data_IF_055401130681
#
_entry.id   IF_055401130681
#
_cell.length_a   1.000
_cell.length_b   1.000
_cell.length_c   1.000
_cell.angle_alpha   90.00
_cell.angle_beta   90.00
_cell.angle_gamma   90.00
#
_symmetry.space_group_name_H-M   'P 1'
#
loop_
_entity.id
_entity.type
_entity.pdbx_description
1 polymer ?
2 water ?
#
# COMPACT_ATOMS: atom_id res chain seq x y z
N UNK A 3 8.29 16.04 9.49
CA UNK A 3 7.27 15.90 8.47
C UNK A 3 6.55 14.61 8.78
N UNK A 4 5.24 14.58 8.71
CA UNK A 4 4.49 13.43 9.11
C UNK A 4 3.90 13.71 10.47
N UNK A 5 3.00 12.80 10.82
CA UNK A 5 2.32 12.85 12.09
C UNK A 5 2.53 11.52 12.76
N UNK A 6 2.98 11.55 14.00
CA UNK A 6 3.12 10.37 14.82
C UNK A 6 1.80 10.21 15.58
N UNK A 7 1.10 9.13 15.34
CA UNK A 7 -0.15 8.85 16.01
C UNK A 7 0.20 7.74 16.99
N UNK A 8 0.38 8.16 18.25
CA UNK A 8 0.84 7.27 19.30
C UNK A 8 0.01 6.02 19.49
N UNK A 9 -1.29 6.23 19.39
CA UNK A 9 -2.25 5.18 19.68
C UNK A 9 -2.32 4.08 18.65
N UNK A 10 -1.82 4.34 17.46
CA UNK A 10 -1.98 3.37 16.42
C UNK A 10 -0.83 2.40 16.34
N UNK A 11 -0.92 1.22 16.86
CA UNK A 11 0.08 0.18 16.77
C UNK A 11 -0.43 -0.79 15.76
N UNK A 12 0.15 -0.74 14.58
CA UNK A 12 -0.25 -1.60 13.50
C UNK A 12 0.50 -2.91 13.64
N UNK A 13 -0.10 -3.75 14.46
CA UNK A 13 0.46 -5.04 14.73
C UNK A 13 -0.35 -6.06 13.98
N UNK A 14 0.15 -7.29 14.03
CA UNK A 14 -0.57 -8.44 13.51
C UNK A 14 -2.00 -8.47 14.10
N UNK A 15 -3.02 -8.62 13.26
CA UNK A 15 -4.39 -8.69 13.73
C UNK A 15 -5.15 -7.38 13.65
N UNK A 16 -4.51 -6.22 13.49
CA UNK A 16 -5.20 -4.95 13.36
C UNK A 16 -5.53 -4.71 11.89
N UNK A 17 -6.55 -3.93 11.63
CA UNK A 17 -6.96 -3.56 10.30
C UNK A 17 -6.71 -2.08 10.14
N UNK A 18 -5.79 -1.75 9.24
CA UNK A 18 -5.47 -0.38 8.92
C UNK A 18 -6.19 -0.01 7.64
N UNK A 19 -7.06 0.97 7.67
CA UNK A 19 -7.66 1.44 6.45
C UNK A 19 -7.10 2.81 6.12
N UNK A 20 -6.65 2.97 4.88
CA UNK A 20 -6.27 4.27 4.35
C UNK A 20 -7.32 4.70 3.33
N UNK A 21 -7.65 5.97 3.33
CA UNK A 21 -8.61 6.53 2.41
C UNK A 21 -8.06 7.82 1.82
N UNK A 22 -8.55 8.18 0.65
CA UNK A 22 -8.12 9.41 0.06
C UNK A 22 -8.67 9.54 -1.34
N UNK A 23 -8.08 10.45 -2.10
CA UNK A 23 -8.54 10.73 -3.43
C UNK A 23 -7.44 10.53 -4.42
N UNK A 24 -7.74 9.85 -5.51
CA UNK A 24 -6.81 9.69 -6.60
C UNK A 24 -6.90 10.99 -7.42
N UNK A 25 -5.77 11.47 -7.92
CA UNK A 25 -5.71 12.63 -8.79
C UNK A 25 -6.42 12.37 -10.11
N UNK A 26 -6.82 13.45 -10.76
CA UNK A 26 -7.29 13.35 -12.14
C UNK A 26 -6.05 13.09 -12.95
N UNK A 27 -6.18 12.38 -14.05
CA UNK A 27 -5.04 12.04 -14.90
C UNK A 27 -3.84 11.46 -14.17
N UNK A 28 -3.98 10.40 -13.38
CA UNK A 28 -2.90 9.78 -12.64
C UNK A 28 -2.04 8.89 -13.53
N UNK A 29 -0.82 8.76 -13.06
CA UNK A 29 0.16 7.87 -13.63
C UNK A 29 0.08 6.67 -12.71
N UNK A 30 0.31 6.86 -11.40
CA UNK A 30 0.27 5.77 -10.43
C UNK A 30 0.31 6.32 -9.02
N UNK A 31 -0.12 5.53 -8.05
CA UNK A 31 0.07 5.89 -6.66
C UNK A 31 0.25 4.61 -5.86
N UNK A 32 1.00 4.72 -4.78
CA UNK A 32 1.24 3.60 -3.92
C UNK A 32 0.91 3.83 -2.44
N UNK A 33 0.59 2.73 -1.79
CA UNK A 33 0.48 2.71 -0.33
C UNK A 33 1.71 1.91 0.10
N UNK A 34 2.42 2.45 1.07
CA UNK A 34 3.69 1.89 1.52
C UNK A 34 3.70 1.73 3.03
N UNK A 35 3.93 0.53 3.54
CA UNK A 35 4.05 0.31 4.97
C UNK A 35 5.34 -0.45 5.22
N UNK A 36 6.02 -0.06 6.29
CA UNK A 36 7.25 -0.69 6.69
C UNK A 36 7.85 0.04 7.88
N UNK A 37 9.16 0.13 7.86
CA UNK A 37 9.92 0.76 8.91
C UNK A 37 10.26 2.19 8.51
N UNK A 38 10.53 2.51 7.24
CA UNK A 38 10.89 3.85 6.79
C UNK A 38 10.61 3.93 5.31
N UNK A 39 10.88 5.00 4.60
CA UNK A 39 10.73 5.05 3.16
C UNK A 39 11.72 4.08 2.52
N UNK A 40 12.81 3.68 3.20
CA UNK A 40 13.78 2.78 2.60
C UNK A 40 13.60 1.31 2.87
N UNK A 41 12.79 1.04 3.87
CA UNK A 41 12.60 -0.31 4.30
C UNK A 41 11.10 -0.51 4.43
N UNK A 42 10.57 -1.08 3.35
CA UNK A 42 9.15 -1.30 3.19
C UNK A 42 8.82 -2.76 3.11
N UNK A 43 7.96 -3.23 4.01
CA UNK A 43 7.41 -4.57 3.91
C UNK A 43 6.37 -4.66 2.79
N UNK A 44 5.62 -3.59 2.46
CA UNK A 44 4.67 -3.65 1.35
C UNK A 44 4.58 -2.31 0.65
N UNK A 45 4.73 -2.38 -0.67
CA UNK A 45 4.59 -1.25 -1.58
C UNK A 45 3.50 -1.77 -2.52
N UNK A 46 2.34 -1.14 -2.48
CA UNK A 46 1.17 -1.54 -3.24
C UNK A 46 0.93 -0.41 -4.21
N UNK A 47 1.34 -0.61 -5.44
CA UNK A 47 1.29 0.39 -6.47
C UNK A 47 0.16 0.17 -7.46
N UNK A 48 -0.78 1.09 -7.55
CA UNK A 48 -1.80 1.03 -8.57
C UNK A 48 -1.31 1.83 -9.76
N UNK A 49 -0.97 1.17 -10.86
CA UNK A 49 -0.48 1.86 -12.04
C UNK A 49 -1.57 1.98 -13.09
N UNK A 50 -2.01 3.22 -13.24
CA UNK A 50 -3.04 3.59 -14.19
C UNK A 50 -2.46 3.60 -15.58
N UNK A 51 -1.41 4.36 -15.79
CA UNK A 51 -0.81 4.51 -17.10
C UNK A 51 0.64 4.77 -16.81
N UNK A 52 1.40 3.70 -16.80
CA UNK A 52 2.79 3.76 -16.47
C UNK A 52 3.56 2.92 -17.47
N UNK A 53 3.66 3.47 -18.68
CA UNK A 53 4.38 2.81 -19.75
C UNK A 53 3.71 1.49 -20.10
N UNK A 54 4.38 0.35 -19.94
CA UNK A 54 3.76 -0.93 -20.29
C UNK A 54 2.67 -1.33 -19.32
N UNK A 55 2.68 -0.76 -18.11
CA UNK A 55 1.68 -1.08 -17.14
C UNK A 55 0.54 -0.11 -17.22
N UNK A 56 -0.55 -0.67 -17.62
CA UNK A 56 -1.80 0.00 -17.83
C UNK A 56 -2.72 -0.72 -16.89
N UNK A 57 -3.38 -0.02 -15.97
CA UNK A 57 -4.29 -0.60 -14.98
C UNK A 57 -3.85 -1.94 -14.39
N UNK A 58 -2.66 -1.86 -13.81
CA UNK A 58 -2.06 -3.02 -13.19
C UNK A 58 -1.70 -2.66 -11.75
N UNK A 59 -1.92 -3.59 -10.84
CA UNK A 59 -1.47 -3.47 -9.46
C UNK A 59 -0.12 -4.14 -9.38
N UNK A 60 0.90 -3.50 -8.82
CA UNK A 60 2.18 -4.14 -8.61
C UNK A 60 2.42 -4.09 -7.09
N UNK A 61 2.85 -5.18 -6.50
CA UNK A 61 3.21 -5.26 -5.09
C UNK A 61 4.67 -5.72 -5.00
N UNK A 62 5.42 -5.10 -4.09
CA UNK A 62 6.81 -5.45 -3.89
C UNK A 62 7.25 -5.00 -2.49
N UNK A 63 8.52 -5.16 -2.17
CA UNK A 63 9.13 -4.73 -0.92
C UNK A 63 10.58 -4.34 -1.24
N UNK A 64 11.23 -3.70 -0.28
CA UNK A 64 12.61 -3.33 -0.43
C UNK A 64 13.19 -3.10 0.96
N UNK A 65 14.46 -3.44 1.06
CA UNK A 65 15.25 -3.13 2.24
C UNK A 65 16.22 -2.02 1.88
N UNK A 66 16.35 -1.62 0.62
CA UNK A 66 17.33 -0.63 0.21
C UNK A 66 16.71 0.48 -0.61
N UNK A 67 15.51 0.89 -0.23
CA UNK A 67 14.78 1.93 -0.93
C UNK A 67 14.62 1.61 -2.41
N UNK A 68 14.93 2.62 -3.19
CA UNK A 68 14.77 2.50 -4.62
C UNK A 68 15.73 1.51 -5.27
N UNK A 69 16.81 1.13 -4.59
CA UNK A 69 17.77 0.21 -5.18
C UNK A 69 17.66 -1.18 -4.64
N UNK A 70 16.58 -1.52 -3.94
CA UNK A 70 16.48 -2.86 -3.41
C UNK A 70 15.15 -3.50 -3.75
N UNK A 71 14.42 -3.00 -4.75
CA UNK A 71 13.13 -3.58 -5.10
C UNK A 71 13.29 -5.07 -5.38
N UNK A 72 12.45 -5.92 -4.82
CA UNK A 72 12.60 -7.35 -4.98
C UNK A 72 11.66 -7.93 -6.04
N UNK A 73 11.19 -9.16 -5.88
CA UNK A 73 10.26 -9.83 -6.78
C UNK A 73 8.87 -9.20 -6.73
N UNK A 74 8.45 -8.62 -7.82
CA UNK A 74 7.16 -8.06 -8.00
C UNK A 74 6.08 -9.12 -8.14
N UNK A 75 4.93 -8.81 -7.55
CA UNK A 75 3.74 -9.61 -7.74
C UNK A 75 2.76 -8.63 -8.38
N UNK A 76 2.05 -9.03 -9.43
CA UNK A 76 1.15 -8.16 -10.13
C UNK A 76 -0.25 -8.74 -10.18
N UNK A 77 -1.24 -7.88 -10.28
CA UNK A 77 -2.64 -8.26 -10.43
C UNK A 77 -3.26 -7.34 -11.46
N UNK A 78 -4.11 -7.84 -12.37
CA UNK A 78 -4.80 -6.97 -13.30
C UNK A 78 -6.24 -6.72 -12.90
N UNK A 79 -6.59 -7.18 -11.71
CA UNK A 79 -7.91 -6.96 -11.17
C UNK A 79 -7.98 -5.54 -10.58
N UNK A 80 -7.97 -4.60 -11.50
CA UNK A 80 -7.87 -3.19 -11.21
C UNK A 80 -9.24 -2.55 -11.20
N UNK A 81 -9.62 -2.02 -10.04
CA UNK A 81 -10.95 -1.48 -9.87
C UNK A 81 -10.99 0.01 -9.54
N UNK A 82 -9.86 0.66 -9.25
CA UNK A 82 -9.89 2.08 -8.92
C UNK A 82 -9.99 2.98 -10.12
N UNK A 83 -10.49 4.21 -9.96
CA UNK A 83 -10.63 5.15 -11.05
C UNK A 83 -10.01 6.49 -10.70
N UNK A 84 -9.51 7.17 -11.72
CA UNK A 84 -8.99 8.52 -11.62
C UNK A 84 -10.01 9.44 -10.97
N UNK A 85 -9.53 10.38 -10.17
CA UNK A 85 -10.38 11.38 -9.56
C UNK A 85 -11.27 10.84 -8.46
N UNK A 86 -11.24 9.58 -8.10
CA UNK A 86 -12.18 9.07 -7.12
C UNK A 86 -11.60 8.85 -5.72
N UNK A 87 -12.53 8.77 -4.78
CA UNK A 87 -12.23 8.40 -3.41
C UNK A 87 -11.89 6.92 -3.36
N UNK A 88 -10.90 6.49 -2.60
CA UNK A 88 -10.60 5.08 -2.47
C UNK A 88 -10.41 4.79 -0.98
N UNK A 89 -10.46 3.50 -0.67
CA UNK A 89 -10.14 2.98 0.65
C UNK A 89 -9.57 1.59 0.45
N UNK A 90 -8.47 1.35 1.12
CA UNK A 90 -7.78 0.07 1.09
C UNK A 90 -7.56 -0.31 2.56
N UNK A 91 -7.89 -1.53 2.94
CA UNK A 91 -7.65 -2.03 4.28
C UNK A 91 -6.59 -3.11 4.23
N UNK A 92 -5.60 -2.96 5.09
CA UNK A 92 -4.49 -3.87 5.24
C UNK A 92 -4.53 -4.49 6.63
N UNK A 93 -4.16 -5.76 6.65
CA UNK A 93 -3.90 -6.51 7.87
C UNK A 93 -2.83 -7.51 7.48
N UNK A 94 -2.26 -8.22 8.43
CA UNK A 94 -1.22 -9.18 8.19
C UNK A 94 -1.05 -10.04 9.43
N UNK A 95 -0.40 -11.17 9.19
CA UNK A 95 0.11 -12.01 10.24
C UNK A 95 1.59 -12.21 9.89
N UNK A 96 2.36 -13.04 10.55
CA UNK A 96 3.77 -13.27 10.35
C UNK A 96 4.03 -13.84 8.97
N UNK A 97 3.04 -14.46 8.36
CA UNK A 97 3.22 -15.07 7.07
C UNK A 97 2.87 -14.16 5.94
N UNK A 98 1.77 -13.42 6.05
CA UNK A 98 1.31 -12.58 4.97
C UNK A 98 0.47 -11.36 5.26
N UNK A 99 0.42 -10.49 4.26
CA UNK A 99 -0.42 -9.32 4.20
C UNK A 99 -1.68 -9.67 3.44
N UNK A 100 -2.79 -9.09 3.88
CA UNK A 100 -4.13 -9.25 3.31
C UNK A 100 -4.58 -7.83 2.96
N UNK A 101 -4.87 -7.64 1.69
CA UNK A 101 -5.15 -6.34 1.12
C UNK A 101 -6.57 -6.39 0.62
N UNK A 102 -7.42 -5.62 1.27
CA UNK A 102 -8.82 -5.54 0.94
C UNK A 102 -9.12 -4.17 0.34
N UNK A 103 -9.27 -4.12 -0.98
CA UNK A 103 -9.61 -2.88 -1.66
C UNK A 103 -11.13 -2.72 -1.67
N UNK A 104 -11.65 -1.59 -1.21
CA UNK A 104 -13.10 -1.38 -1.16
C UNK A 104 -13.64 -1.44 -2.58
N UNK A 105 -14.70 -2.24 -2.77
CA UNK A 105 -15.33 -2.50 -4.06
C UNK A 105 -14.36 -3.02 -5.11
N UNK A 106 -13.41 -3.85 -4.68
CA UNK A 106 -12.39 -4.37 -5.57
C UNK A 106 -11.81 -5.64 -5.02
N UNK A 107 -10.64 -6.10 -5.45
CA UNK A 107 -10.10 -7.37 -5.03
C UNK A 107 -9.65 -7.46 -3.58
N UNK A 108 -9.41 -8.71 -3.24
CA UNK A 108 -8.75 -9.07 -2.02
C UNK A 108 -7.49 -9.76 -2.48
N UNK A 109 -6.35 -9.25 -2.06
CA UNK A 109 -5.04 -9.73 -2.48
C UNK A 109 -4.22 -10.14 -1.25
N UNK A 110 -3.21 -10.96 -1.47
CA UNK A 110 -2.32 -11.41 -0.43
C UNK A 110 -0.92 -11.23 -0.97
N UNK A 111 0.03 -10.95 -0.11
CA UNK A 111 1.40 -10.74 -0.51
C UNK A 111 2.17 -11.32 0.66
N UNK A 112 3.31 -12.00 0.49
CA UNK A 112 4.12 -12.51 1.60
C UNK A 112 4.63 -11.43 2.55
N UNK A 113 4.68 -11.76 3.84
CA UNK A 113 5.33 -10.91 4.84
C UNK A 113 6.77 -11.40 4.81
N UNK A 114 7.50 -10.84 3.85
CA UNK A 114 8.86 -11.27 3.52
C UNK A 114 9.90 -11.11 4.60
N UNK A 115 9.71 -10.20 5.54
CA UNK A 115 10.70 -9.94 6.55
C UNK A 115 10.19 -10.35 7.91
N UNK A 116 9.12 -11.14 7.97
CA UNK A 116 8.55 -11.64 9.23
C UNK A 116 8.35 -10.55 10.28
N UNK A 117 7.75 -9.45 9.81
CA UNK A 117 7.48 -8.32 10.69
C UNK A 117 6.22 -8.57 11.48
N UNK A 118 6.16 -8.06 12.69
CA UNK A 118 4.98 -8.17 13.52
C UNK A 118 4.55 -6.81 14.01
N UNK A 119 5.26 -5.76 13.61
CA UNK A 119 4.93 -4.39 13.94
C UNK A 119 5.45 -3.56 12.78
N UNK A 120 4.65 -2.62 12.28
CA UNK A 120 5.08 -1.76 11.19
C UNK A 120 4.88 -0.32 11.61
N UNK A 121 5.95 0.43 11.88
CA UNK A 121 5.88 1.79 12.39
C UNK A 121 5.58 2.91 11.41
N UNK A 122 5.63 2.66 10.09
CA UNK A 122 5.58 3.71 9.10
C UNK A 122 4.59 3.43 7.97
N UNK A 123 3.94 4.52 7.60
CA UNK A 123 2.97 4.54 6.53
C UNK A 123 3.18 5.76 5.64
N UNK A 124 3.18 5.54 4.32
CA UNK A 124 3.18 6.64 3.40
C UNK A 124 2.36 6.31 2.15
N UNK A 125 1.77 7.31 1.59
CA UNK A 125 1.17 7.20 0.28
C UNK A 125 2.16 7.95 -0.61
N UNK A 126 2.40 7.46 -1.80
CA UNK A 126 3.25 8.16 -2.75
C UNK A 126 2.53 8.21 -4.09
N UNK A 127 2.90 9.19 -4.90
CA UNK A 127 2.34 9.32 -6.23
C UNK A 127 1.13 10.21 -6.36
N UNK A 128 0.30 9.85 -7.33
CA UNK A 128 -0.78 10.70 -7.73
C UNK A 128 -2.08 10.48 -7.00
N UNK A 129 -2.02 10.62 -5.69
CA UNK A 129 -3.22 10.53 -4.87
C UNK A 129 -2.95 11.35 -3.62
N UNK A 130 -3.96 11.61 -2.81
CA UNK A 130 -3.79 12.41 -1.60
C UNK A 130 -4.41 11.58 -0.48
N UNK A 131 -3.65 11.38 0.58
CA UNK A 131 -4.13 10.65 1.73
C UNK A 131 -4.99 11.59 2.57
N UNK A 132 -6.18 11.19 2.98
CA UNK A 132 -6.98 12.07 3.80
C UNK A 132 -7.38 11.36 5.10
N UNK A 133 -7.38 10.03 5.17
CA UNK A 133 -7.79 9.34 6.40
C UNK A 133 -7.03 8.05 6.65
N UNK A 134 -6.83 7.82 7.95
CA UNK A 134 -6.21 6.62 8.43
C UNK A 134 -7.12 6.17 9.57
N UNK A 135 -7.53 4.92 9.50
CA UNK A 135 -8.41 4.29 10.47
C UNK A 135 -7.75 3.01 10.97
N UNK A 136 -7.75 2.72 12.26
CA UNK A 136 -7.13 1.50 12.73
C UNK A 136 -8.16 0.89 13.67
N UNK A 137 -8.45 -0.39 13.44
CA UNK A 137 -9.44 -1.16 14.20
C UNK A 137 -8.92 -2.56 14.55
#
# INVERSE_FOLDING_TARGET
XSGGLQVKNFDFTVGKFLTVGGFINNSPQRFSVNVGESMNSLSLHLDHRFNYGADQNTIVMNSTLKGDNGWETEQRSTNFTLSAGQYFEITLSYDINKFYIDILDGPNLEFPNRYSKEFLPFLSLAGDARLTLVKLE
#
